data_IF_025641611028
#
_entry.id   IF_025641611028
#
_cell.length_a   1.000
_cell.length_b   1.000
_cell.length_c   1.000
_cell.angle_alpha   90.00
_cell.angle_beta   90.00
_cell.angle_gamma   90.00
#
_symmetry.space_group_name_H-M   'P 1'
#
loop_
_entity.id
_entity.type
_entity.pdbx_description
1 polymer ?
#
# COMPACT_ATOMS: atom_id res chain seq x y z
N UNK A 1 -19.73 -13.61 -3.26
CA UNK A 1 -19.17 -12.67 -4.00
C UNK A 1 -19.38 -11.71 -3.36
N UNK A 2 -18.70 -10.69 -2.59
CA UNK A 2 -18.68 -9.27 -1.97
C UNK A 2 -18.89 -8.49 -3.73
N UNK A 3 -19.88 -7.82 -3.51
CA UNK A 3 -19.72 -6.64 -4.71
C UNK A 3 -18.70 -5.99 -4.72
N UNK A 4 -18.19 -5.81 -5.86
CA UNK A 4 -16.65 -4.57 -5.93
C UNK A 4 -17.54 -3.46 -5.59
N UNK A 5 -16.90 -2.55 -5.19
CA UNK A 5 -17.21 -1.06 -4.70
C UNK A 5 -16.34 -0.57 -5.59
N UNK A 6 -14.52 -0.70 -5.44
CA UNK A 6 -13.90 0.39 -5.56
C UNK A 6 -12.89 -0.33 -6.41
N UNK A 7 -11.91 0.29 -7.60
CA UNK A 7 -10.83 -0.21 -8.17
C UNK A 7 -9.45 0.68 -8.24
N UNK A 8 -8.60 0.24 -8.09
CA UNK A 8 -7.69 0.52 -7.87
C UNK A 8 -6.30 0.14 -9.68
N UNK A 9 -6.83 -0.55 -10.51
CA UNK A 9 -6.30 -1.40 -11.73
C UNK A 9 -5.16 -0.94 -12.34
N UNK A 10 -4.63 0.52 -12.09
CA UNK A 10 -3.62 1.13 -12.87
C UNK A 10 -2.64 0.81 -11.86
N UNK A 11 -2.72 1.48 -10.68
CA UNK A 11 -1.83 1.07 -9.19
C UNK A 11 -1.61 -0.14 -8.80
N UNK A 12 -2.43 -1.73 -8.94
CA UNK A 12 -2.22 -2.69 -8.80
C UNK A 12 -1.26 -3.01 -9.80
N UNK A 13 -1.65 -2.61 -10.96
CA UNK A 13 0.19 -3.26 -11.96
C UNK A 13 1.20 -2.25 -11.76
N UNK A 14 1.18 -1.33 -11.15
CA UNK A 14 2.36 -0.63 -10.67
C UNK A 14 3.00 -0.96 -9.72
N UNK A 15 2.18 -1.68 -8.83
CA UNK A 15 2.40 -2.24 -7.66
C UNK A 15 2.78 -3.77 -8.00
N UNK A 16 2.63 -4.65 -9.14
CA UNK A 16 3.03 -6.00 -9.62
C UNK A 16 4.29 -5.62 -10.31
N UNK A 17 4.55 -4.41 -10.98
CA UNK A 17 5.68 -4.09 -11.71
C UNK A 17 6.82 -3.99 -10.26
N UNK A 18 6.12 -2.77 -9.52
CA UNK A 18 7.74 -3.00 -8.33
C UNK A 18 7.89 -4.28 -7.50
N UNK A 19 7.06 -4.55 -7.27
CA UNK A 19 7.15 -6.31 -6.82
C UNK A 19 8.19 -7.52 -7.18
N UNK A 20 8.00 -7.09 -8.95
CA UNK A 20 8.81 -7.86 -9.85
C UNK A 20 10.56 -7.08 -10.01
N UNK A 21 10.47 -6.50 -9.77
CA UNK A 21 11.80 -5.64 -10.06
C UNK A 21 12.90 -6.07 -8.91
N UNK A 22 14.08 -5.77 -9.32
CA UNK A 22 15.50 -6.62 -8.30
C UNK A 22 15.98 -5.68 -8.35
N UNK A 23 15.59 -4.53 -7.15
CA UNK A 23 16.28 -3.25 -6.44
C UNK A 23 17.04 -3.69 -5.31
N UNK A 24 18.00 -2.10 -5.04
CA UNK A 24 18.70 -2.44 -3.76
C UNK A 24 17.07 -2.67 -2.42
N UNK A 25 17.66 -4.03 -1.43
CA UNK A 25 16.73 -3.63 -0.43
C UNK A 25 15.55 -2.16 0.04
N UNK A 26 16.37 -1.48 0.58
CA UNK A 26 16.06 -0.06 1.29
C UNK A 26 15.34 0.44 -0.16
N UNK A 27 15.78 0.75 -1.18
CA UNK A 27 14.90 1.58 -2.21
C UNK A 27 13.58 1.26 -3.10
N UNK A 28 13.92 -0.37 -2.83
CA UNK A 28 12.70 -1.31 -3.18
C UNK A 28 11.25 -0.98 -2.18
N UNK A 29 11.85 -1.14 -1.38
CA UNK A 29 10.90 -0.77 0.02
C UNK A 29 9.95 0.27 0.15
N UNK A 30 10.82 1.04 -0.21
CA UNK A 30 10.55 2.80 -0.07
C UNK A 30 9.36 3.06 -1.10
N UNK A 31 9.79 2.72 -2.14
CA UNK A 31 8.92 2.79 -3.56
C UNK A 31 7.44 1.73 -3.01
N UNK A 32 7.34 0.56 -2.44
CA UNK A 32 6.48 -0.24 -1.92
C UNK A 32 5.44 0.66 -1.51
N UNK A 33 6.17 1.18 -0.32
CA UNK A 33 5.40 1.83 0.87
C UNK A 33 5.16 3.16 0.35
N UNK A 34 5.78 3.55 -0.96
CA UNK A 34 4.79 4.98 -1.81
C UNK A 34 3.65 4.60 -2.27
N UNK A 35 3.85 3.66 -2.93
CA UNK A 35 2.62 2.95 -3.79
C UNK A 35 1.58 2.35 -2.98
N UNK A 36 1.82 1.79 -1.81
CA UNK A 36 0.56 1.88 -0.75
C UNK A 36 -0.18 2.79 -0.62
N UNK A 37 0.32 4.33 0.19
CA UNK A 37 0.11 5.01 0.60
C UNK A 37 -0.76 6.04 -0.89
N UNK A 38 -0.28 5.80 -1.94
CA UNK A 38 -0.87 6.31 -3.21
C UNK A 38 -2.04 5.42 -3.75
N UNK A 39 -2.39 4.12 -3.42
CA UNK A 39 -3.55 2.83 -3.40
C UNK A 39 -4.59 3.68 -2.22
N UNK A 40 -4.16 3.64 -1.19
CA UNK A 40 -5.08 4.18 0.10
C UNK A 40 -5.26 5.61 0.07
N UNK A 41 -4.94 6.37 -0.87
CA UNK A 41 -5.19 7.93 -0.95
C UNK A 41 -6.90 7.84 -2.39
N UNK A 42 -6.25 6.75 -3.09
CA UNK A 42 -6.97 6.57 -4.63
C UNK A 42 -8.01 6.61 -3.62
N UNK A 43 -8.14 4.91 -3.04
CA UNK A 43 -9.15 4.48 -1.82
C UNK A 43 -10.21 5.90 -1.54
N UNK A 44 -9.36 6.31 -1.03
CA UNK A 44 -10.29 7.19 0.05
C UNK A 44 -10.49 8.16 -0.45
N UNK A 45 -10.28 8.79 -2.03
CA UNK A 45 -11.11 9.47 -2.69
C UNK A 45 -12.57 8.97 -3.04
N UNK A 46 -11.86 7.74 -3.98
CA UNK A 46 -13.32 6.95 -4.43
C UNK A 46 -14.27 6.55 -2.98
N UNK A 47 -13.87 6.32 -1.48
CA UNK A 47 -14.94 5.76 -0.75
C UNK A 47 -15.53 7.66 -0.09
N UNK A 48 -16.86 7.11 0.40
CA UNK A 48 -17.71 7.80 1.19
C UNK A 48 -17.03 8.22 2.95
N UNK A 49 -17.30 9.71 3.26
CA UNK A 49 -16.71 9.51 4.28
C UNK A 49 -17.09 8.80 5.81
N UNK A 50 -18.13 8.51 5.87
CA UNK A 50 -18.66 7.62 6.85
C UNK A 50 -18.05 6.24 6.64
N UNK A 51 -17.43 5.48 4.86
CA UNK A 51 -16.62 4.58 4.89
C UNK A 51 -14.92 4.61 5.61
N UNK A 52 -14.41 5.77 5.17
CA UNK A 52 -13.06 6.21 5.11
C UNK A 52 -13.07 5.93 6.73
N UNK A 53 -13.41 6.94 7.66
CA UNK A 53 -13.35 6.68 8.97
C UNK A 53 -13.31 5.46 9.60
N UNK A 54 -14.22 4.54 9.29
CA UNK A 54 -14.47 3.28 9.90
C UNK A 54 -13.21 2.44 8.95
N UNK A 55 -12.51 2.43 8.35
CA UNK A 55 -11.27 1.81 8.17
C UNK A 55 -9.87 2.59 8.14
N UNK A 56 -10.27 3.57 8.85
CA UNK A 56 -8.68 4.41 9.36
C UNK A 56 -7.66 4.47 8.90
N UNK A 57 -8.08 4.95 7.08
CA UNK A 57 -7.26 4.70 6.27
C UNK A 57 -6.07 5.83 6.34
N UNK A 58 -6.52 7.29 6.48
CA UNK A 58 -5.60 8.16 7.18
C UNK A 58 -4.32 7.82 7.91
N UNK A 59 -4.57 7.02 9.24
CA UNK A 59 -4.27 6.60 9.99
C UNK A 59 -2.84 5.18 9.91
N UNK A 60 -3.93 4.95 9.08
CA UNK A 60 -2.41 3.64 8.10
C UNK A 60 -1.32 4.51 7.46
N UNK A 61 -1.62 5.73 6.49
CA UNK A 61 -0.96 6.29 5.66
C UNK A 61 0.05 6.81 6.67
N UNK A 62 -0.14 7.63 7.57
CA UNK A 62 0.50 8.07 8.70
C UNK A 62 1.33 7.23 9.57
N UNK A 63 1.30 5.72 10.09
CA UNK A 63 2.22 4.95 10.13
C UNK A 63 3.18 4.51 9.22
N UNK A 64 2.57 4.27 7.32
CA UNK A 64 3.62 3.58 6.52
C UNK A 64 4.35 5.19 6.84
N UNK A 65 4.21 6.39 6.70
CA UNK A 65 4.91 7.60 6.23
C UNK A 65 5.95 7.74 7.60
N UNK A 66 5.71 7.34 8.68
CA UNK A 66 6.16 7.06 9.98
C UNK A 66 7.67 6.05 9.70
N UNK A 67 7.18 4.82 8.93
CA UNK A 67 8.50 4.10 8.88
C UNK A 67 9.00 4.60 7.53
N UNK A 68 9.08 5.07 6.54
CA UNK A 68 9.51 5.50 5.55
C UNK A 68 10.48 6.06 5.95
N UNK A 69 10.05 7.47 7.10
CA UNK A 69 11.02 8.00 7.35
C UNK A 69 12.29 7.23 8.30
N UNK A 70 11.60 6.44 9.06
CA UNK A 70 12.78 5.50 9.70
C UNK A 70 13.57 4.92 8.53
N UNK A 71 13.14 4.26 7.95
CA UNK A 71 13.90 3.53 6.91
C UNK A 71 15.24 4.13 5.86
N UNK A 72 14.70 5.63 5.72
CA UNK A 72 15.29 6.87 5.12
C UNK A 72 16.61 6.94 6.10
N UNK A 73 16.16 7.64 7.44
CA UNK A 73 16.86 8.01 8.47
C UNK A 73 18.39 7.02 9.04
N UNK A 74 17.58 5.73 8.92
CA UNK A 74 18.74 5.00 9.30
C UNK A 74 19.81 4.35 8.77
N UNK A 75 20.13 5.02 7.76
CA UNK A 75 21.05 4.90 6.29
C UNK A 75 20.81 3.41 5.61
N UNK A 76 22.24 2.73 5.59
CA UNK A 76 22.50 2.28 4.18
C UNK A 76 22.38 0.64 5.51
N UNK A 77 22.23 0.87 6.38
CA UNK A 77 22.51 -0.53 7.56
C UNK A 77 21.16 -1.42 8.07
N UNK A 78 19.35 -0.92 7.60
CA UNK A 78 18.70 -1.02 7.80
C UNK A 78 18.12 -2.44 7.52
N UNK A 79 18.25 -3.30 7.61
CA UNK A 79 18.42 -4.60 7.54
C UNK A 79 16.95 -5.32 7.76
N UNK A 80 16.29 -4.32 7.83
CA UNK A 80 14.29 -4.86 8.00
C UNK A 80 13.75 -4.52 6.96
N UNK A 81 14.01 -3.53 5.85
CA UNK A 81 13.18 -2.64 4.72
C UNK A 81 12.43 -3.44 4.27
N UNK A 82 12.73 -4.62 3.38
CA UNK A 82 11.99 -5.68 2.69
C UNK A 82 10.60 -5.86 3.88
N UNK A 83 11.33 -6.40 5.03
CA UNK A 83 10.17 -6.89 6.22
C UNK A 83 9.10 -6.01 6.75
N UNK A 84 9.66 -4.51 6.59
CA UNK A 84 8.71 -3.87 6.89
C UNK A 84 7.65 -3.76 5.88
N UNK A 85 8.17 -3.72 4.27
CA UNK A 85 7.38 -3.44 3.18
C UNK A 85 6.57 -5.02 2.79
N UNK A 86 6.68 -5.85 3.18
CA UNK A 86 6.41 -6.98 2.95
C UNK A 86 4.84 -6.94 3.60
N UNK A 87 4.60 -6.67 5.31
CA UNK A 87 3.71 -6.53 6.50
C UNK A 87 3.02 -5.65 5.98
N UNK A 88 3.34 -4.37 5.55
CA UNK A 88 2.18 -3.32 4.89
C UNK A 88 1.54 -3.82 3.65
N UNK A 89 2.45 -4.71 3.01
CA UNK A 89 1.60 -5.33 1.43
C UNK A 89 0.26 -5.73 2.00
N UNK A 90 0.58 -6.86 3.05
CA UNK A 90 -0.03 -8.00 3.53
C UNK A 90 -1.39 -6.94 3.96
N UNK A 91 -1.58 -5.77 4.93
CA UNK A 91 -2.11 -5.39 5.47
C UNK A 91 -3.31 -4.47 4.49
N UNK A 92 -2.52 -3.58 3.21
CA UNK A 92 -3.21 -3.09 2.14
C UNK A 92 -3.71 -4.67 1.30
N UNK A 93 -3.92 -5.79 1.42
CA UNK A 93 -4.46 -6.72 0.52
C UNK A 93 -5.71 -7.21 1.62
N UNK A 94 -5.53 -7.11 2.61
CA UNK A 94 -6.47 -7.49 3.59
C UNK A 94 -7.27 -5.89 3.75
N UNK A 95 -7.26 -4.70 3.63
CA UNK A 95 -7.82 -3.37 3.57
C UNK A 95 -8.24 -3.74 1.75
N UNK A 96 -8.12 -4.40 1.02
CA UNK A 96 -8.65 -4.11 0.04
C UNK A 96 -9.74 -5.40 -0.18
N UNK A 97 -9.22 -6.43 0.37
CA UNK A 97 -10.52 -7.50 0.78
C UNK A 97 -11.55 -6.72 1.42
N UNK A 98 -11.24 -6.34 2.43
CA UNK A 98 -12.44 -5.88 3.45
C UNK A 98 -13.46 -4.87 3.09
N UNK A 99 -12.67 -3.55 2.63
CA UNK A 99 -13.30 -2.49 1.30
C UNK A 99 -14.05 -2.98 0.50
N UNK A 100 -13.96 -4.15 -0.21
CA UNK A 100 -14.20 -4.61 -1.57
C UNK A 100 -13.61 -3.84 -2.98
N UNK A 101 -12.51 -3.47 -2.91
CA UNK A 101 -11.39 -2.80 -3.56
C UNK A 101 -11.12 -4.24 -4.53
N UNK A 102 -10.93 -4.07 -5.65
CA UNK A 102 -10.18 -4.91 -6.96
C UNK A 102 -8.90 -4.66 -7.24
N UNK A 103 -7.61 -5.61 -7.56
CA UNK A 103 -6.67 -4.97 -7.60
C UNK A 103 -6.45 -6.01 -9.09
N UNK A 104 -7.45 -6.96 -9.59
CA UNK A 104 -6.83 -7.82 -10.81
C UNK A 104 -7.76 -7.07 -11.41
N UNK A 105 -7.13 -7.04 -13.08
CA UNK A 105 -7.41 -6.96 -13.90
C UNK A 105 -8.80 -8.17 -14.01
N UNK A 106 -9.98 -7.86 -14.64
CA UNK A 106 -10.67 -8.48 -15.48
C UNK A 106 -10.52 -9.18 -16.82
N UNK A 107 -9.45 -10.66 -16.80
CA UNK A 107 -9.57 -11.32 -18.01
C UNK A 107 -10.67 -11.62 -18.89
#
# INVERSE_FOLDING_TARGET
MRSQKYSLTEEAKKLEELLAQEHGEKEHALQILEEICHCIELLAEQMPANEREGYQLRGMIDEIRTDEERIDTEGNEFHGAKTVADAWLTDFYDLCEACGCRLEEEK
#
